data_IF_082336329954
#
_entry.id   IF_082336329954
#
_cell.length_a   1.000
_cell.length_b   1.000
_cell.length_c   1.000
_cell.angle_alpha   90.00
_cell.angle_beta   90.00
_cell.angle_gamma   90.00
#
_symmetry.space_group_name_H-M   'P 1'
#
loop_
_entity.id
_entity.type
_entity.pdbx_description
1 polymer ?
2 non-polymer ?
3 non-polymer ?
4 water ?
#
# COMPACT_ATOMS: atom_id res chain seq x y z
N UNK A 4 -24.09 9.18 25.86
CA UNK A 4 -23.52 9.52 24.52
C UNK A 4 -24.60 9.54 23.46
N UNK A 5 -24.62 10.57 22.60
CA UNK A 5 -25.62 10.56 21.53
C UNK A 5 -25.32 9.44 20.53
N UNK A 6 -26.34 9.06 19.76
CA UNK A 6 -26.24 7.98 18.78
C UNK A 6 -25.55 8.45 17.48
N UNK A 7 -24.99 7.48 16.76
CA UNK A 7 -24.45 7.71 15.43
C UNK A 7 -25.50 8.44 14.59
N UNK A 8 -25.09 9.51 13.91
CA UNK A 8 -25.95 10.20 12.95
C UNK A 8 -25.40 10.04 11.53
N UNK A 9 -26.32 9.88 10.58
CA UNK A 9 -26.00 9.79 9.16
C UNK A 9 -26.91 10.79 8.45
N UNK A 10 -26.31 11.78 7.80
CA UNK A 10 -27.06 12.86 7.17
C UNK A 10 -26.58 13.06 5.75
N UNK A 11 -27.49 13.00 4.79
CA UNK A 11 -27.12 13.21 3.39
C UNK A 11 -26.73 14.67 3.14
N UNK A 12 -25.53 14.89 2.63
CA UNK A 12 -25.07 16.22 2.29
C UNK A 12 -25.53 16.59 0.89
N UNK A 13 -25.40 15.64 -0.03
CA UNK A 13 -25.91 15.78 -1.39
C UNK A 13 -25.88 14.40 -2.00
N UNK A 14 -26.31 14.27 -3.24
CA UNK A 14 -26.35 12.97 -3.90
C UNK A 14 -24.97 12.32 -3.81
N UNK A 15 -24.92 11.13 -3.23
CA UNK A 15 -23.68 10.36 -3.12
C UNK A 15 -22.71 10.75 -2.01
N UNK A 16 -23.10 11.67 -1.14
CA UNK A 16 -22.22 12.14 -0.06
C UNK A 16 -23.01 12.27 1.25
N UNK A 17 -22.56 11.52 2.27
CA UNK A 17 -23.18 11.51 3.59
C UNK A 17 -22.14 11.88 4.64
N UNK A 18 -22.56 12.62 5.65
CA UNK A 18 -21.70 12.93 6.78
C UNK A 18 -22.11 11.98 7.90
N UNK A 19 -21.14 11.27 8.46
CA UNK A 19 -21.41 10.48 9.66
C UNK A 19 -20.80 11.17 10.87
N UNK A 20 -21.60 11.27 11.94
CA UNK A 20 -21.15 11.88 13.16
C UNK A 20 -21.28 10.85 14.28
N UNK A 21 -20.17 10.59 14.94
CA UNK A 21 -20.12 9.65 16.05
C UNK A 21 -19.52 10.34 17.26
N UNK A 22 -19.78 9.78 18.44
CA UNK A 22 -19.42 10.41 19.71
C UNK A 22 -18.69 9.45 20.64
N UNK A 23 -17.76 9.98 21.42
CA UNK A 23 -17.05 9.17 22.40
C UNK A 23 -16.81 9.94 23.69
N UNK A 27 -10.46 14.07 32.57
CA UNK A 27 -11.39 12.95 32.32
C UNK A 27 -12.34 13.41 31.24
N UNK A 28 -11.77 14.29 30.42
CA UNK A 28 -12.44 15.30 29.58
C UNK A 28 -14.00 15.41 29.53
N UNK A 29 -14.64 14.62 28.68
CA UNK A 29 -16.07 14.79 28.39
C UNK A 29 -16.51 14.00 27.17
N UNK A 30 -16.76 14.70 26.06
CA UNK A 30 -17.33 14.06 24.87
C UNK A 30 -16.86 14.72 23.56
N UNK A 31 -16.32 13.90 22.67
CA UNK A 31 -15.81 14.33 21.36
C UNK A 31 -16.86 14.04 20.29
N UNK A 32 -17.20 15.07 19.50
CA UNK A 32 -18.02 14.93 18.31
C UNK A 32 -17.09 14.75 17.11
N UNK A 33 -17.32 13.71 16.29
CA UNK A 33 -16.42 13.40 15.17
C UNK A 33 -17.21 13.18 13.89
N UNK A 34 -16.92 14.01 12.89
CA UNK A 34 -17.55 13.91 11.57
C UNK A 34 -16.64 13.15 10.60
N UNK A 35 -17.24 12.27 9.81
CA UNK A 35 -16.58 11.66 8.67
C UNK A 35 -17.54 11.69 7.51
N UNK A 36 -17.14 11.09 6.40
CA UNK A 36 -18.01 10.95 5.24
C UNK A 36 -18.21 9.50 4.83
N UNK A 37 -19.29 9.25 4.11
CA UNK A 37 -19.42 8.07 3.25
C UNK A 37 -19.71 8.61 1.86
N UNK A 38 -18.94 8.15 0.88
CA UNK A 38 -19.02 8.61 -0.49
C UNK A 38 -19.41 7.44 -1.38
N UNK A 39 -20.35 7.66 -2.29
CA UNK A 39 -20.83 6.62 -3.21
C UNK A 39 -20.19 6.76 -4.58
N UNK A 40 -19.72 5.63 -5.12
CA UNK A 40 -19.30 5.52 -6.53
C UNK A 40 -20.20 4.41 -7.08
N UNK A 41 -21.17 4.79 -7.90
CA UNK A 41 -22.31 3.93 -8.24
C UNK A 41 -22.99 3.46 -6.94
N UNK A 42 -23.12 2.15 -6.76
CA UNK A 42 -23.68 1.64 -5.53
C UNK A 42 -22.63 1.21 -4.51
N UNK A 43 -21.36 1.56 -4.75
CA UNK A 43 -20.30 1.20 -3.82
C UNK A 43 -20.06 2.37 -2.86
N UNK A 44 -19.93 2.06 -1.58
CA UNK A 44 -19.74 3.09 -0.57
C UNK A 44 -18.32 3.04 -0.02
N UNK A 45 -17.73 4.21 0.19
CA UNK A 45 -16.39 4.32 0.76
C UNK A 45 -16.45 5.20 2.00
N UNK A 46 -15.94 4.68 3.12
CA UNK A 46 -15.89 5.46 4.35
C UNK A 46 -14.68 6.38 4.28
N UNK A 47 -14.91 7.65 4.54
CA UNK A 47 -13.80 8.60 4.72
C UNK A 47 -13.72 8.86 6.22
N UNK A 48 -12.70 8.24 6.83
CA UNK A 48 -12.56 8.05 8.28
C UNK A 48 -13.61 7.05 8.77
N UNK A 49 -13.21 6.18 9.70
CA UNK A 49 -14.17 5.32 10.36
C UNK A 49 -14.79 6.15 11.49
N UNK A 50 -15.98 5.75 11.95
CA UNK A 50 -16.46 6.32 13.20
C UNK A 50 -15.49 6.07 14.35
N UNK A 51 -15.75 6.80 15.43
CA UNK A 51 -14.86 6.92 16.55
C UNK A 51 -14.85 5.67 17.43
N UNK A 52 -15.81 4.75 17.23
CA UNK A 52 -15.77 3.42 17.86
C UNK A 52 -16.00 2.29 16.85
N UNK A 53 -15.55 1.09 17.22
CA UNK A 53 -15.83 -0.11 16.43
C UNK A 53 -17.32 -0.39 16.30
N UNK A 54 -18.08 -0.21 17.39
CA UNK A 54 -19.54 -0.41 17.35
C UNK A 54 -20.25 0.54 16.40
N UNK A 55 -19.86 1.82 16.42
CA UNK A 55 -20.43 2.81 15.48
C UNK A 55 -20.04 2.52 14.03
N UNK A 56 -18.85 1.95 13.83
CA UNK A 56 -18.42 1.55 12.50
C UNK A 56 -19.35 0.44 11.97
N UNK A 57 -19.65 -0.52 12.84
CA UNK A 57 -20.58 -1.60 12.50
C UNK A 57 -21.97 -1.05 12.20
N UNK A 58 -22.45 -0.12 13.02
CA UNK A 58 -23.77 0.47 12.79
C UNK A 58 -23.82 1.20 11.44
N UNK A 59 -22.77 1.96 11.17
CA UNK A 59 -22.68 2.69 9.91
C UNK A 59 -22.72 1.76 8.70
N UNK A 60 -21.86 0.76 8.72
CA UNK A 60 -21.77 -0.22 7.64
C UNK A 60 -23.14 -0.90 7.43
N UNK A 61 -23.78 -1.31 8.53
CA UNK A 61 -25.10 -1.95 8.44
C UNK A 61 -26.19 -1.07 7.88
N UNK A 62 -26.13 0.22 8.19
CA UNK A 62 -27.12 1.14 7.64
C UNK A 62 -26.97 1.16 6.13
N UNK A 63 -25.73 1.26 5.67
CA UNK A 63 -25.50 1.35 4.22
C UNK A 63 -25.87 0.03 3.51
N UNK A 64 -25.49 -1.09 4.09
CA UNK A 64 -25.86 -2.42 3.57
C UNK A 64 -27.37 -2.56 3.48
N UNK A 65 -28.08 -2.11 4.51
CA UNK A 65 -29.54 -2.23 4.58
C UNK A 65 -30.28 -1.26 3.64
N UNK A 66 -29.54 -0.31 3.07
CA UNK A 66 -30.05 0.55 2.00
C UNK A 66 -29.53 0.16 0.65
N UNK A 67 -28.93 -1.03 0.55
CA UNK A 67 -28.57 -1.58 -0.74
C UNK A 67 -27.19 -1.27 -1.25
N UNK A 68 -26.36 -0.63 -0.41
CA UNK A 68 -25.01 -0.26 -0.82
C UNK A 68 -23.99 -1.28 -0.33
N UNK A 69 -22.99 -1.52 -1.17
CA UNK A 69 -21.87 -2.38 -0.88
C UNK A 69 -20.75 -1.53 -0.28
N UNK A 70 -20.27 -1.87 0.92
CA UNK A 70 -19.15 -1.13 1.51
C UNK A 70 -17.83 -1.65 0.94
N UNK A 71 -17.21 -0.86 0.08
CA UNK A 71 -16.09 -1.31 -0.72
C UNK A 71 -14.72 -0.93 -0.16
N UNK A 72 -14.67 0.08 0.70
CA UNK A 72 -13.42 0.44 1.34
C UNK A 72 -13.56 1.57 2.35
N UNK A 73 -12.51 1.78 3.12
CA UNK A 73 -12.41 2.92 4.03
C UNK A 73 -11.00 3.45 4.01
N UNK A 74 -10.89 4.78 4.13
CA UNK A 74 -9.61 5.44 4.17
C UNK A 74 -9.59 6.26 5.47
N UNK A 75 -8.54 6.07 6.26
CA UNK A 75 -8.34 6.81 7.50
C UNK A 75 -7.35 7.96 7.26
N UNK A 76 -7.71 9.17 7.66
CA UNK A 76 -6.88 10.35 7.44
C UNK A 76 -5.73 10.59 8.42
N UNK A 77 -5.74 9.96 9.60
CA UNK A 77 -4.58 9.96 10.47
C UNK A 77 -4.71 8.84 11.49
N UNK A 78 -3.64 8.63 12.25
CA UNK A 78 -3.54 7.42 13.09
C UNK A 78 -4.39 7.41 14.35
N UNK A 79 -4.86 8.59 14.79
CA UNK A 79 -5.66 8.66 16.03
C UNK A 79 -6.92 7.83 15.89
N UNK A 80 -7.40 7.34 17.04
CA UNK A 80 -8.61 6.54 17.12
C UNK A 80 -9.84 7.12 16.45
N UNK A 81 -9.98 8.45 16.46
CA UNK A 81 -11.18 9.01 15.84
C UNK A 81 -11.27 8.83 14.32
N UNK A 82 -10.14 8.47 13.67
CA UNK A 82 -10.13 8.16 12.21
C UNK A 82 -10.00 6.66 11.92
N UNK A 83 -9.53 5.89 12.90
CA UNK A 83 -9.11 4.52 12.71
C UNK A 83 -9.80 3.47 13.60
N UNK A 84 -10.66 3.88 14.55
CA UNK A 84 -11.22 2.92 15.52
C UNK A 84 -11.80 1.68 14.83
N UNK A 85 -12.45 1.89 13.68
CA UNK A 85 -13.15 0.82 13.00
C UNK A 85 -12.34 -0.10 12.08
N UNK A 86 -11.05 0.15 11.93
CA UNK A 86 -10.24 -0.61 10.96
C UNK A 86 -10.23 -2.11 11.29
N UNK A 87 -10.01 -2.45 12.55
CA UNK A 87 -9.99 -3.87 12.95
C UNK A 87 -11.28 -4.58 12.57
N UNK A 88 -12.41 -3.99 12.93
CA UNK A 88 -13.69 -4.60 12.57
C UNK A 88 -13.90 -4.67 11.05
N UNK A 89 -13.51 -3.62 10.33
CA UNK A 89 -13.65 -3.65 8.88
C UNK A 89 -12.80 -4.79 8.28
N UNK A 90 -11.58 -4.98 8.78
CA UNK A 90 -10.72 -6.07 8.31
C UNK A 90 -11.36 -7.44 8.54
N UNK A 91 -12.08 -7.60 9.65
CA UNK A 91 -12.79 -8.85 9.95
C UNK A 91 -13.90 -9.14 8.95
N UNK A 92 -14.46 -8.08 8.34
CA UNK A 92 -15.51 -8.21 7.33
C UNK A 92 -14.98 -8.34 5.90
N UNK A 93 -13.67 -8.40 5.73
CA UNK A 93 -13.01 -8.32 4.41
C UNK A 93 -13.34 -7.04 3.63
N UNK A 94 -13.51 -5.94 4.35
CA UNK A 94 -13.65 -4.63 3.73
C UNK A 94 -12.26 -4.01 3.69
N UNK A 95 -11.84 -3.62 2.50
CA UNK A 95 -10.50 -3.10 2.27
C UNK A 95 -10.30 -1.80 3.03
N UNK A 96 -9.27 -1.77 3.87
CA UNK A 96 -8.94 -0.56 4.64
C UNK A 96 -7.68 0.06 4.07
N UNK A 97 -7.64 1.39 4.05
CA UNK A 97 -6.53 2.13 3.49
C UNK A 97 -6.04 3.20 4.46
N UNK A 98 -4.73 3.40 4.48
CA UNK A 98 -4.08 4.51 5.19
C UNK A 98 -2.72 4.75 4.57
N UNK A 99 -2.17 5.95 4.73
CA UNK A 99 -0.82 6.21 4.26
C UNK A 99 0.17 5.28 4.96
N UNK A 100 1.34 5.10 4.36
CA UNK A 100 2.38 4.29 5.00
C UNK A 100 2.80 4.87 6.33
N UNK A 101 2.90 6.20 6.41
CA UNK A 101 3.23 6.86 7.68
C UNK A 101 2.17 6.61 8.77
N UNK A 102 0.89 6.72 8.40
CA UNK A 102 -0.20 6.43 9.31
C UNK A 102 -0.13 4.98 9.82
N UNK A 103 0.09 4.02 8.91
CA UNK A 103 0.28 2.62 9.30
C UNK A 103 1.48 2.36 10.20
N UNK A 104 2.58 3.05 9.94
CA UNK A 104 3.76 2.99 10.80
C UNK A 104 3.45 3.51 12.23
N UNK A 105 2.66 4.58 12.33
CA UNK A 105 2.27 5.11 13.63
C UNK A 105 1.26 4.24 14.37
N UNK A 106 0.32 3.64 13.64
CA UNK A 106 -0.57 2.63 14.20
C UNK A 106 0.23 1.47 14.79
N UNK A 107 1.14 0.91 14.00
CA UNK A 107 1.96 -0.20 14.45
C UNK A 107 2.77 0.15 15.71
N UNK A 108 3.43 1.30 15.69
CA UNK A 108 4.15 1.83 16.86
C UNK A 108 3.28 1.88 18.13
N UNK A 109 1.99 2.20 17.99
CA UNK A 109 1.03 2.18 19.12
C UNK A 109 0.38 0.81 19.39
N UNK A 110 0.88 -0.25 18.76
CA UNK A 110 0.27 -1.58 18.85
C UNK A 110 -1.20 -1.61 18.45
N UNK A 111 -1.51 -0.93 17.36
CA UNK A 111 -2.88 -0.86 16.86
C UNK A 111 -2.95 -1.57 15.53
N UNK A 112 -4.13 -2.02 15.19
CA UNK A 112 -4.34 -2.76 13.96
C UNK A 112 -4.14 -1.83 12.76
N UNK A 113 -3.36 -2.31 11.81
CA UNK A 113 -3.06 -1.55 10.59
C UNK A 113 -4.09 -1.71 9.50
N UNK A 114 -4.27 -0.67 8.69
CA UNK A 114 -4.95 -0.80 7.41
C UNK A 114 -4.28 -1.91 6.57
N UNK A 115 -5.08 -2.58 5.77
CA UNK A 115 -4.62 -3.65 4.87
C UNK A 115 -3.78 -3.09 3.73
N UNK A 116 -4.18 -1.93 3.23
CA UNK A 116 -3.60 -1.30 2.06
C UNK A 116 -3.02 0.06 2.41
N UNK A 117 -1.91 0.40 1.79
CA UNK A 117 -1.26 1.66 2.03
C UNK A 117 -0.64 2.23 0.77
N UNK A 118 -0.13 3.45 0.90
CA UNK A 118 0.41 4.19 -0.22
C UNK A 118 1.52 5.11 0.29
N UNK A 119 2.52 5.33 -0.56
CA UNK A 119 3.73 6.04 -0.18
C UNK A 119 3.80 7.49 -0.60
N UNK A 120 2.99 7.90 -1.58
CA UNK A 120 3.15 9.22 -2.18
C UNK A 120 2.46 10.36 -1.42
N UNK A 121 2.86 11.58 -1.76
CA UNK A 121 2.18 12.77 -1.29
C UNK A 121 0.78 12.88 -1.88
N UNK A 122 0.62 12.47 -3.14
CA UNK A 122 -0.67 12.45 -3.82
C UNK A 122 -0.98 11.03 -4.24
N UNK A 123 -2.22 10.61 -4.01
CA UNK A 123 -2.63 9.24 -4.30
C UNK A 123 -4.10 9.21 -4.66
N UNK A 124 -4.45 8.53 -5.75
CA UNK A 124 -5.85 8.33 -6.13
C UNK A 124 -6.34 7.00 -5.62
N UNK A 125 -7.28 7.05 -4.68
CA UNK A 125 -7.92 5.84 -4.18
C UNK A 125 -8.80 5.33 -5.30
N UNK A 126 -9.67 6.19 -5.83
CA UNK A 126 -10.37 5.84 -7.06
C UNK A 126 -10.23 7.03 -8.05
N UNK A 127 -9.73 6.71 -9.24
CA UNK A 127 -9.34 7.74 -10.23
C UNK A 127 -10.48 8.71 -10.52
N UNK A 128 -10.16 9.99 -10.45
CA UNK A 128 -11.09 11.11 -10.64
C UNK A 128 -12.28 11.21 -9.67
N UNK A 129 -12.27 10.43 -8.58
CA UNK A 129 -13.42 10.41 -7.68
C UNK A 129 -13.04 10.55 -6.21
N UNK A 130 -12.01 9.85 -5.77
CA UNK A 130 -11.52 9.98 -4.39
C UNK A 130 -10.00 10.06 -4.40
N UNK A 131 -9.49 11.23 -4.05
CA UNK A 131 -8.08 11.53 -4.11
C UNK A 131 -7.57 11.90 -2.72
N UNK A 132 -6.33 11.50 -2.44
CA UNK A 132 -5.72 11.70 -1.14
C UNK A 132 -4.51 12.60 -1.31
N UNK A 133 -4.32 13.52 -0.36
CA UNK A 133 -3.22 14.49 -0.42
C UNK A 133 -2.62 14.74 0.96
N UNK A 134 -1.30 14.76 1.03
CA UNK A 134 -0.56 15.10 2.24
C UNK A 134 -0.05 16.54 2.16
N UNK A 135 -0.61 17.46 2.97
CA UNK A 135 -0.13 18.84 2.98
C UNK A 135 1.15 19.06 3.78
N UNK A 136 1.52 18.09 4.62
CA UNK A 136 2.63 18.26 5.54
C UNK A 136 2.10 18.12 6.98
N UNK A 137 3.00 18.05 7.96
CA UNK A 137 2.58 17.90 9.34
C UNK A 137 1.72 19.05 9.85
N UNK A 138 0.85 18.74 10.80
CA UNK A 138 0.01 19.75 11.40
C UNK A 138 -0.53 19.19 12.69
N UNK A 139 -1.82 18.84 12.68
CA UNK A 139 -2.45 18.18 13.82
C UNK A 139 -1.66 16.94 14.26
N UNK A 140 -1.20 16.16 13.29
CA UNK A 140 -0.25 15.07 13.52
C UNK A 140 0.76 15.06 12.40
N UNK A 141 1.78 14.21 12.52
CA UNK A 141 2.81 14.07 11.46
C UNK A 141 2.27 13.47 10.16
N UNK A 142 1.17 12.70 10.24
CA UNK A 142 0.74 11.87 9.11
C UNK A 142 -0.55 12.36 8.45
N UNK A 143 -1.12 13.44 8.95
CA UNK A 143 -2.46 13.82 8.53
C UNK A 143 -2.60 14.06 7.03
N UNK A 144 -3.59 13.42 6.40
CA UNK A 144 -3.88 13.63 4.99
C UNK A 144 -5.31 14.13 4.85
N UNK A 145 -5.63 14.66 3.68
CA UNK A 145 -6.96 15.12 3.36
C UNK A 145 -7.46 14.31 2.18
N UNK A 146 -8.78 14.31 2.00
CA UNK A 146 -9.41 13.56 0.93
C UNK A 146 -10.24 14.51 0.08
N UNK A 147 -9.93 14.53 -1.21
CA UNK A 147 -10.57 15.41 -2.19
C UNK A 147 -11.52 14.63 -3.11
N UNK A 148 -12.74 15.15 -3.29
CA UNK A 148 -13.73 14.57 -4.19
C UNK A 148 -13.88 15.50 -5.39
N UNK A 149 -13.08 15.28 -6.45
CA UNK A 149 -13.07 16.23 -7.59
C UNK A 149 -14.44 16.50 -8.20
N UNK A 150 -15.24 15.46 -8.40
CA UNK A 150 -16.55 15.64 -9.03
C UNK A 150 -17.49 16.49 -8.18
N UNK A 151 -17.34 16.42 -6.87
CA UNK A 151 -18.25 17.14 -5.97
C UNK A 151 -17.68 18.46 -5.47
N UNK A 152 -16.38 18.66 -5.68
CA UNK A 152 -15.63 19.81 -5.17
C UNK A 152 -15.71 19.91 -3.64
N UNK A 153 -15.69 18.75 -2.99
CA UNK A 153 -15.73 18.64 -1.53
C UNK A 153 -14.39 18.17 -0.99
N UNK A 154 -13.87 18.90 -0.01
CA UNK A 154 -12.66 18.47 0.67
C UNK A 154 -13.03 17.97 2.06
N UNK A 155 -12.56 16.77 2.40
CA UNK A 155 -12.57 16.32 3.78
C UNK A 155 -11.21 16.56 4.38
N UNK A 156 -11.16 17.48 5.32
CA UNK A 156 -9.91 17.89 5.91
C UNK A 156 -9.59 17.21 7.21
N UNK A 157 -10.53 16.43 7.74
CA UNK A 157 -10.28 15.66 8.96
C UNK A 157 -9.89 16.54 10.13
N UNK A 158 -8.92 16.09 10.92
CA UNK A 158 -8.50 16.84 12.10
C UNK A 158 -7.45 17.93 11.82
N UNK A 159 -7.08 18.10 10.54
CA UNK A 159 -6.15 19.13 10.12
C UNK A 159 -6.84 20.47 10.00
N UNK A 160 -8.05 20.51 9.43
CA UNK A 160 -8.75 21.79 9.39
C UNK A 160 -9.45 22.05 10.73
N UNK A 161 -9.02 23.17 11.31
CA UNK A 161 -9.29 23.56 12.67
C UNK A 161 -9.53 25.05 12.70
N UNK A 162 -10.65 25.50 12.13
CA UNK A 162 -10.88 26.92 11.95
C UNK A 162 -11.27 27.67 13.20
N UNK A 163 -11.47 26.95 14.32
CA UNK A 163 -11.96 27.49 15.60
C UNK A 163 -10.94 27.44 16.70
N UNK A 164 -9.82 26.79 16.46
CA UNK A 164 -8.92 26.38 17.53
C UNK A 164 -8.36 25.03 17.14
N UNK A 165 -7.11 24.80 17.49
CA UNK A 165 -6.38 23.64 17.02
C UNK A 165 -6.65 22.32 17.77
N UNK A 166 -7.37 22.38 18.87
CA UNK A 166 -7.75 21.18 19.63
C UNK A 166 -6.56 20.50 20.30
N UNK A 167 -6.50 19.18 20.16
CA UNK A 167 -5.49 18.36 20.82
C UNK A 167 -4.09 18.52 20.21
N UNK A 168 -3.16 19.11 20.98
CA UNK A 168 -1.80 19.34 20.51
C UNK A 168 -0.80 18.24 20.86
N UNK A 169 -1.25 17.18 21.53
CA UNK A 169 -0.33 16.13 22.03
C UNK A 169 0.63 15.56 21.00
N UNK A 170 0.16 15.40 19.75
CA UNK A 170 1.00 14.84 18.70
C UNK A 170 1.20 15.83 17.55
N UNK A 171 0.97 17.10 17.82
CA UNK A 171 0.95 18.11 16.77
C UNK A 171 2.32 18.65 16.48
N UNK A 172 2.48 19.21 15.28
CA UNK A 172 3.71 19.87 14.89
C UNK A 172 3.39 21.33 14.65
N UNK A 173 3.56 22.13 15.70
CA UNK A 173 3.19 23.56 15.66
C UNK A 173 4.03 24.34 14.66
N UNK A 174 5.30 23.98 14.52
CA UNK A 174 6.20 24.73 13.66
C UNK A 174 5.94 24.48 12.19
N UNK A 175 5.41 23.29 11.86
CA UNK A 175 5.12 22.92 10.49
C UNK A 175 3.70 23.27 10.04
N UNK A 176 2.76 23.38 10.98
CA UNK A 176 1.35 23.53 10.64
C UNK A 176 1.02 24.75 9.75
N UNK A 177 1.65 25.93 10.02
CA UNK A 177 1.32 27.08 9.16
C UNK A 177 1.70 26.86 7.69
N UNK A 178 2.90 26.34 7.45
CA UNK A 178 3.34 26.03 6.09
C UNK A 178 2.44 24.98 5.43
N UNK A 179 2.13 23.91 6.16
CA UNK A 179 1.20 22.88 5.68
C UNK A 179 -0.14 23.47 5.30
N UNK A 180 -0.64 24.34 6.16
CA UNK A 180 -1.93 24.98 5.96
C UNK A 180 -1.97 25.88 4.72
N UNK A 181 -0.86 26.58 4.45
CA UNK A 181 -0.73 27.40 3.25
C UNK A 181 -0.73 26.50 2.01
N UNK A 182 0.01 25.40 2.08
CA UNK A 182 0.02 24.40 1.00
C UNK A 182 -1.42 23.94 0.70
N UNK A 183 -2.19 23.65 1.76
CA UNK A 183 -3.56 23.20 1.60
C UNK A 183 -4.47 24.28 0.99
N UNK A 184 -4.32 25.54 1.46
CA UNK A 184 -5.05 26.68 0.90
C UNK A 184 -4.78 26.86 -0.59
N UNK A 185 -3.53 26.79 -0.99
CA UNK A 185 -3.16 26.91 -2.41
C UNK A 185 -3.80 25.81 -3.26
N UNK A 186 -3.76 24.57 -2.75
CA UNK A 186 -4.23 23.43 -3.53
C UNK A 186 -5.77 23.37 -3.68
N UNK A 187 -6.51 23.75 -2.64
CA UNK A 187 -7.95 23.54 -2.60
C UNK A 187 -8.80 24.78 -2.42
N UNK A 188 -8.29 25.93 -2.87
CA UNK A 188 -9.15 27.10 -3.09
C UNK A 188 -10.35 26.78 -3.93
N UNK A 189 -10.21 25.82 -4.85
CA UNK A 189 -11.32 25.31 -5.67
C UNK A 189 -12.47 24.60 -4.90
N UNK A 190 -12.25 24.23 -3.65
CA UNK A 190 -13.27 23.55 -2.84
C UNK A 190 -14.55 24.37 -2.67
N UNK A 191 -15.69 23.75 -2.99
CA UNK A 191 -17.02 24.29 -2.69
C UNK A 191 -17.33 24.13 -1.21
N UNK A 192 -17.13 22.92 -0.68
CA UNK A 192 -17.32 22.64 0.75
C UNK A 192 -16.08 22.05 1.38
N UNK A 193 -15.80 22.46 2.60
CA UNK A 193 -14.72 21.88 3.41
C UNK A 193 -15.37 21.24 4.63
N UNK A 194 -15.26 19.92 4.71
CA UNK A 194 -15.77 19.14 5.83
C UNK A 194 -14.62 18.83 6.74
N UNK A 195 -14.80 19.10 8.03
CA UNK A 195 -13.75 18.83 9.01
C UNK A 195 -14.22 17.83 10.06
N UNK A 196 -13.27 17.33 10.83
CA UNK A 196 -13.56 16.32 11.86
C UNK A 196 -14.42 16.89 13.00
N UNK A 197 -14.11 18.11 13.43
CA UNK A 197 -14.65 18.64 14.68
C UNK A 197 -15.37 20.00 14.56
N UNK A 198 -15.46 20.61 13.37
CA UNK A 198 -16.23 21.85 13.17
C UNK A 198 -17.35 21.71 12.16
N UNK A 199 -18.23 22.71 12.12
CA UNK A 199 -19.32 22.74 11.13
C UNK A 199 -18.77 22.89 9.71
N UNK A 200 -19.53 22.39 8.75
CA UNK A 200 -19.16 22.44 7.33
C UNK A 200 -19.17 23.90 6.86
N UNK A 201 -18.14 24.28 6.10
CA UNK A 201 -18.07 25.61 5.49
C UNK A 201 -17.47 25.57 4.10
N UNK A 202 -17.05 26.74 3.61
CA UNK A 202 -16.43 26.82 2.30
C UNK A 202 -14.90 26.87 2.40
N UNK A 203 -14.25 27.25 1.31
CA UNK A 203 -12.79 27.24 1.25
C UNK A 203 -12.14 28.19 2.26
N UNK A 204 -12.89 29.17 2.76
CA UNK A 204 -12.35 30.08 3.77
C UNK A 204 -11.89 29.37 5.05
N UNK A 205 -12.44 28.18 5.33
CA UNK A 205 -11.99 27.41 6.49
C UNK A 205 -10.54 27.01 6.38
N UNK A 206 -10.01 26.96 5.16
CA UNK A 206 -8.59 26.68 4.98
C UNK A 206 -7.76 27.88 5.48
N UNK A 207 -8.23 29.08 5.14
CA UNK A 207 -7.58 30.30 5.62
C UNK A 207 -7.68 30.42 7.15
N UNK A 208 -8.88 30.20 7.68
CA UNK A 208 -9.10 30.16 9.13
C UNK A 208 -8.09 29.23 9.83
N UNK A 209 -7.88 28.06 9.23
CA UNK A 209 -6.95 27.09 9.78
C UNK A 209 -5.52 27.60 9.83
N UNK A 210 -5.09 28.25 8.75
CA UNK A 210 -3.77 28.84 8.68
C UNK A 210 -3.61 29.88 9.80
N UNK A 211 -4.62 30.70 10.00
CA UNK A 211 -4.61 31.74 11.06
C UNK A 211 -4.51 31.15 12.45
N UNK A 212 -5.24 30.05 12.69
CA UNK A 212 -5.16 29.35 13.99
C UNK A 212 -3.81 28.68 14.21
N UNK A 213 -3.21 28.17 13.13
CA UNK A 213 -1.90 27.55 13.24
C UNK A 213 -0.83 28.59 13.57
N UNK A 214 -0.89 29.73 12.89
CA UNK A 214 0.03 30.84 13.18
C UNK A 214 -0.16 31.28 14.63
N UNK A 215 -1.41 31.59 15.01
CA UNK A 215 -1.75 32.01 16.37
C UNK A 215 -1.23 31.02 17.43
N UNK A 216 -1.47 29.74 17.21
CA UNK A 216 -1.04 28.70 18.13
C UNK A 216 0.46 28.50 18.23
N UNK A 217 1.15 28.66 17.11
CA UNK A 217 2.62 28.57 17.10
C UNK A 217 3.24 29.74 17.88
N UNK A 218 2.71 30.95 17.67
CA UNK A 218 3.16 32.12 18.43
C UNK A 218 3.01 31.91 19.94
N UNK A 219 1.83 31.46 20.36
CA UNK A 219 1.55 31.22 21.78
C UNK A 219 2.46 30.17 22.45
N UNK A 220 3.02 29.23 21.68
CA UNK A 220 3.85 28.18 22.28
C UNK A 220 5.21 28.69 22.76
N UNK B 3 28.34 -7.10 -24.92
CA UNK B 3 28.69 -7.95 -23.75
C UNK B 3 27.47 -8.68 -23.18
N UNK B 4 26.60 -7.95 -22.47
CA UNK B 4 25.45 -8.55 -21.80
C UNK B 4 24.41 -9.07 -22.79
N UNK B 5 23.88 -10.28 -22.55
CA UNK B 5 22.77 -10.72 -23.41
C UNK B 5 21.54 -9.79 -23.29
N UNK B 6 20.72 -9.74 -24.34
CA UNK B 6 19.52 -8.92 -24.34
C UNK B 6 18.42 -9.56 -23.49
N UNK B 7 17.46 -8.73 -23.08
CA UNK B 7 16.26 -9.19 -22.39
C UNK B 7 15.61 -10.33 -23.17
N UNK B 8 15.23 -11.40 -22.49
CA UNK B 8 14.51 -12.52 -23.10
C UNK B 8 13.09 -12.58 -22.54
N UNK B 9 12.14 -12.89 -23.41
CA UNK B 9 10.75 -13.06 -23.04
C UNK B 9 10.30 -14.39 -23.62
N UNK B 10 9.91 -15.33 -22.76
CA UNK B 10 9.47 -16.64 -23.22
C UNK B 10 8.15 -17.01 -22.60
N UNK B 11 7.24 -17.47 -23.45
CA UNK B 11 5.93 -17.90 -23.01
C UNK B 11 6.07 -19.21 -22.24
N UNK B 12 5.56 -19.25 -21.03
CA UNK B 12 5.60 -20.46 -20.21
C UNK B 12 4.33 -21.27 -20.46
N UNK B 13 3.20 -20.58 -20.43
CA UNK B 13 1.92 -21.17 -20.80
C UNK B 13 0.95 -20.01 -21.01
N UNK B 14 -0.29 -20.32 -21.34
CA UNK B 14 -1.23 -19.25 -21.62
C UNK B 14 -1.27 -18.27 -20.44
N UNK B 15 -1.02 -17.01 -20.74
CA UNK B 15 -1.13 -15.94 -19.74
C UNK B 15 0.08 -15.78 -18.82
N UNK B 16 1.16 -16.52 -19.05
CA UNK B 16 2.34 -16.44 -18.18
C UNK B 16 3.61 -16.48 -19.01
N UNK B 17 4.40 -15.41 -18.86
CA UNK B 17 5.68 -15.26 -19.53
C UNK B 17 6.82 -15.16 -18.49
N UNK B 18 7.98 -15.72 -18.84
CA UNK B 18 9.21 -15.53 -18.07
C UNK B 18 10.01 -14.46 -18.74
N UNK B 19 10.39 -13.44 -17.99
CA UNK B 19 11.37 -12.48 -18.48
C UNK B 19 12.70 -12.73 -17.80
N UNK B 20 13.76 -12.74 -18.61
CA UNK B 20 15.13 -12.95 -18.13
C UNK B 20 15.97 -11.74 -18.53
N UNK B 21 16.54 -11.07 -17.54
CA UNK B 21 17.35 -9.90 -17.78
C UNK B 21 18.73 -10.10 -17.13
N UNK B 22 19.68 -9.29 -17.58
CA UNK B 22 21.09 -9.50 -17.25
C UNK B 22 21.72 -8.19 -16.75
N UNK B 23 22.60 -8.29 -15.77
CA UNK B 23 23.32 -7.11 -15.30
C UNK B 23 24.74 -7.47 -14.92
N UNK B 24 25.68 -6.63 -15.33
CA UNK B 24 27.07 -6.76 -14.86
C UNK B 24 27.21 -5.99 -13.56
N UNK B 25 27.38 -6.71 -12.46
CA UNK B 25 27.62 -6.09 -11.17
C UNK B 25 29.12 -5.80 -11.13
N UNK B 26 29.46 -4.51 -11.13
CA UNK B 26 30.84 -4.07 -11.28
C UNK B 26 31.71 -4.60 -10.15
N UNK B 27 32.87 -5.15 -10.49
CA UNK B 27 33.75 -5.78 -9.51
C UNK B 27 33.29 -7.13 -8.95
N UNK B 28 32.22 -7.70 -9.51
CA UNK B 28 31.67 -8.98 -9.02
C UNK B 28 31.51 -9.91 -10.20
N UNK B 29 30.62 -9.58 -11.14
CA UNK B 29 30.35 -10.43 -12.31
C UNK B 29 28.97 -10.19 -12.89
N UNK B 30 28.42 -11.18 -13.59
CA UNK B 30 27.13 -11.00 -14.27
C UNK B 30 25.97 -11.85 -13.67
N UNK B 31 24.88 -11.17 -13.33
CA UNK B 31 23.70 -11.77 -12.73
C UNK B 31 22.63 -11.98 -13.81
N UNK B 32 22.07 -13.18 -13.86
CA UNK B 32 20.93 -13.56 -14.69
C UNK B 32 19.70 -13.56 -13.78
N UNK B 33 18.66 -12.81 -14.16
CA UNK B 33 17.47 -12.62 -13.28
C UNK B 33 16.18 -12.98 -14.05
N UNK B 34 15.46 -13.95 -13.51
CA UNK B 34 14.14 -14.35 -14.01
C UNK B 34 13.03 -13.65 -13.22
N UNK B 35 12.04 -13.13 -13.93
CA UNK B 35 10.77 -12.72 -13.32
C UNK B 35 9.63 -13.22 -14.21
N UNK B 36 8.40 -12.84 -13.87
CA UNK B 36 7.26 -13.17 -14.72
C UNK B 36 6.52 -11.94 -15.21
N UNK B 37 5.75 -12.14 -16.28
CA UNK B 37 4.65 -11.25 -16.62
C UNK B 37 3.39 -12.13 -16.67
N UNK B 38 2.35 -11.68 -15.97
CA UNK B 38 1.11 -12.42 -15.87
C UNK B 38 -0.02 -11.60 -16.50
N UNK B 39 -0.81 -12.28 -17.32
CA UNK B 39 -1.90 -11.63 -18.05
C UNK B 39 -3.23 -11.93 -17.38
N UNK B 40 -4.03 -10.88 -17.21
CA UNK B 40 -5.43 -11.01 -16.78
C UNK B 40 -6.25 -10.28 -17.86
N UNK B 41 -6.85 -11.07 -18.74
CA UNK B 41 -7.47 -10.59 -19.96
C UNK B 41 -6.42 -9.82 -20.77
N UNK B 42 -6.63 -8.53 -21.01
CA UNK B 42 -5.67 -7.72 -21.73
C UNK B 42 -4.72 -6.90 -20.84
N UNK B 43 -4.74 -7.14 -19.54
CA UNK B 43 -3.90 -6.41 -18.61
C UNK B 43 -2.70 -7.30 -18.25
N UNK B 44 -1.53 -6.68 -18.15
CA UNK B 44 -0.30 -7.40 -17.85
C UNK B 44 0.24 -6.91 -16.52
N UNK B 45 0.75 -7.84 -15.72
CA UNK B 45 1.32 -7.53 -14.41
C UNK B 45 2.74 -8.07 -14.35
N UNK B 46 3.69 -7.21 -13.96
CA UNK B 46 5.08 -7.65 -13.82
C UNK B 46 5.27 -8.24 -12.45
N UNK B 47 5.81 -9.45 -12.40
CA UNK B 47 6.16 -10.09 -11.16
C UNK B 47 7.67 -9.95 -11.08
N UNK B 48 8.11 -8.96 -10.30
CA UNK B 48 9.46 -8.39 -10.28
C UNK B 48 9.72 -7.56 -11.54
N UNK B 49 10.39 -6.42 -11.37
CA UNK B 49 10.85 -5.71 -12.55
C UNK B 49 12.11 -6.43 -13.00
N UNK B 50 12.47 -6.27 -14.27
CA UNK B 50 13.83 -6.63 -14.71
C UNK B 50 14.90 -5.93 -13.86
N UNK B 51 16.12 -6.43 -14.01
CA UNK B 51 17.26 -6.05 -13.20
C UNK B 51 17.82 -4.68 -13.58
N UNK B 52 17.37 -4.12 -14.70
CA UNK B 52 17.65 -2.72 -15.00
C UNK B 52 16.41 -1.96 -15.42
N UNK B 53 16.46 -0.64 -15.26
CA UNK B 53 15.42 0.27 -15.72
C UNK B 53 15.24 0.19 -17.22
N UNK B 54 16.35 0.14 -17.96
CA UNK B 54 16.33 -0.03 -19.42
C UNK B 54 15.60 -1.31 -19.86
N UNK B 55 15.90 -2.45 -19.23
CA UNK B 55 15.18 -3.67 -19.60
C UNK B 55 13.70 -3.67 -19.17
N UNK B 56 13.38 -2.92 -18.11
CA UNK B 56 12.00 -2.70 -17.70
C UNK B 56 11.21 -1.99 -18.82
N UNK B 57 11.77 -0.92 -19.36
CA UNK B 57 11.19 -0.20 -20.49
C UNK B 57 11.01 -1.13 -21.69
N UNK B 58 12.04 -1.90 -22.04
CA UNK B 58 11.92 -2.85 -23.13
C UNK B 58 10.83 -3.88 -22.91
N UNK B 59 10.70 -4.35 -21.67
CA UNK B 59 9.72 -5.36 -21.36
C UNK B 59 8.31 -4.79 -21.55
N UNK B 60 8.08 -3.61 -20.98
CA UNK B 60 6.81 -2.92 -21.09
C UNK B 60 6.46 -2.64 -22.56
N UNK B 61 7.42 -2.11 -23.31
CA UNK B 61 7.21 -1.85 -24.74
C UNK B 61 6.85 -3.10 -25.52
N UNK B 62 7.50 -4.23 -25.23
CA UNK B 62 7.17 -5.47 -25.92
C UNK B 62 5.72 -5.85 -25.69
N UNK B 63 5.27 -5.77 -24.43
CA UNK B 63 3.87 -6.12 -24.14
C UNK B 63 2.86 -5.15 -24.77
N UNK B 64 3.16 -3.85 -24.79
CA UNK B 64 2.35 -2.85 -25.49
C UNK B 64 2.27 -3.15 -27.00
N UNK B 65 3.41 -3.53 -27.58
CA UNK B 65 3.46 -3.88 -28.99
C UNK B 65 2.68 -5.14 -29.31
N UNK B 66 2.41 -5.96 -28.28
CA UNK B 66 1.56 -7.14 -28.41
C UNK B 66 0.12 -6.94 -27.91
N UNK B 67 -0.26 -5.69 -27.71
CA UNK B 67 -1.66 -5.31 -27.45
C UNK B 67 -2.04 -5.17 -25.99
N UNK B 68 -1.12 -5.50 -25.08
CA UNK B 68 -1.43 -5.48 -23.65
C UNK B 68 -1.20 -4.12 -23.03
N UNK B 69 -1.96 -3.88 -21.98
CA UNK B 69 -1.86 -2.69 -21.20
C UNK B 69 -1.16 -3.12 -19.90
N UNK B 70 -0.11 -2.43 -19.52
CA UNK B 70 0.61 -2.81 -18.31
C UNK B 70 -0.07 -2.15 -17.13
N UNK B 71 -0.68 -2.94 -16.27
CA UNK B 71 -1.52 -2.41 -15.20
C UNK B 71 -0.81 -2.36 -13.83
N UNK B 72 0.26 -3.13 -13.66
CA UNK B 72 0.99 -3.04 -12.40
C UNK B 72 2.25 -3.87 -12.33
N UNK B 73 3.06 -3.61 -11.31
CA UNK B 73 4.20 -4.47 -10.95
C UNK B 73 4.23 -4.75 -9.45
N UNK B 74 4.65 -5.95 -9.09
CA UNK B 74 4.88 -6.32 -7.72
C UNK B 74 6.36 -6.75 -7.60
N UNK B 75 7.04 -6.16 -6.63
CA UNK B 75 8.44 -6.47 -6.34
C UNK B 75 8.53 -7.33 -5.10
N UNK B 76 9.28 -8.43 -5.19
CA UNK B 76 9.29 -9.48 -4.16
C UNK B 76 10.29 -9.21 -3.02
N UNK B 77 11.27 -8.34 -3.25
CA UNK B 77 12.13 -7.86 -2.20
C UNK B 77 12.83 -6.56 -2.61
N UNK B 78 13.52 -5.95 -1.66
CA UNK B 78 14.03 -4.60 -1.85
C UNK B 78 15.22 -4.48 -2.77
N UNK B 79 15.97 -5.57 -2.99
CA UNK B 79 17.15 -5.47 -3.86
C UNK B 79 16.82 -5.02 -5.27
N UNK B 80 17.83 -4.44 -5.91
CA UNK B 80 17.71 -3.95 -7.29
C UNK B 80 17.23 -4.96 -8.31
N UNK B 81 17.55 -6.24 -8.15
CA UNK B 81 17.11 -7.20 -9.16
C UNK B 81 15.59 -7.44 -9.16
N UNK B 82 14.89 -6.99 -8.12
CA UNK B 82 13.42 -7.00 -8.09
C UNK B 82 12.75 -5.63 -8.28
N UNK B 83 13.49 -4.55 -8.06
CA UNK B 83 12.92 -3.20 -7.96
C UNK B 83 13.52 -2.13 -8.90
N UNK B 84 14.56 -2.48 -9.69
CA UNK B 84 15.29 -1.52 -10.52
C UNK B 84 14.36 -0.68 -11.38
N UNK B 85 13.28 -1.28 -11.84
CA UNK B 85 12.35 -0.60 -12.75
C UNK B 85 11.26 0.22 -12.13
N UNK B 86 11.17 0.24 -10.79
CA UNK B 86 10.06 0.94 -10.11
C UNK B 86 9.99 2.42 -10.51
N UNK B 87 11.15 3.09 -10.49
CA UNK B 87 11.19 4.51 -10.81
C UNK B 87 10.62 4.78 -12.21
N UNK B 88 11.07 4.00 -13.19
CA UNK B 88 10.60 4.20 -14.55
C UNK B 88 9.10 3.92 -14.64
N UNK B 89 8.66 2.84 -14.00
CA UNK B 89 7.24 2.50 -13.99
C UNK B 89 6.39 3.63 -13.43
N UNK B 90 6.80 4.17 -12.28
CA UNK B 90 6.13 5.32 -11.66
C UNK B 90 6.05 6.55 -12.60
N UNK B 91 7.11 6.78 -13.39
CA UNK B 91 7.12 7.86 -14.38
C UNK B 91 6.10 7.62 -15.50
N UNK B 92 5.74 6.36 -15.74
CA UNK B 92 4.69 6.02 -16.69
C UNK B 92 3.28 5.92 -16.09
N UNK B 93 3.12 6.32 -14.83
CA UNK B 93 1.86 6.11 -14.08
C UNK B 93 1.38 4.66 -14.05
N UNK B 94 2.31 3.70 -14.08
CA UNK B 94 1.99 2.30 -13.87
C UNK B 94 2.09 2.02 -12.36
N UNK B 95 1.03 1.50 -11.76
CA UNK B 95 1.00 1.26 -10.32
C UNK B 95 2.07 0.24 -9.95
N UNK B 96 2.92 0.60 -8.99
CA UNK B 96 3.94 -0.31 -8.46
C UNK B 96 3.57 -0.72 -7.04
N UNK B 97 3.81 -2.00 -6.72
CA UNK B 97 3.43 -2.57 -5.43
C UNK B 97 4.64 -3.21 -4.76
N UNK B 98 4.71 -3.05 -3.44
CA UNK B 98 5.66 -3.78 -2.62
C UNK B 98 5.12 -3.83 -1.21
N UNK B 99 5.59 -4.77 -0.41
CA UNK B 99 5.14 -4.82 0.99
C UNK B 99 5.61 -3.55 1.71
N UNK B 100 5.01 -3.27 2.85
CA UNK B 100 5.40 -2.10 3.61
C UNK B 100 6.87 -2.24 4.04
N UNK B 101 7.26 -3.44 4.41
CA UNK B 101 8.64 -3.69 4.83
C UNK B 101 9.62 -3.43 3.67
N UNK B 102 9.29 -3.96 2.49
CA UNK B 102 10.12 -3.72 1.31
C UNK B 102 10.25 -2.23 1.02
N UNK B 103 9.13 -1.49 1.09
CA UNK B 103 9.17 -0.05 0.91
C UNK B 103 10.02 0.69 1.92
N UNK B 104 9.99 0.27 3.18
CA UNK B 104 10.79 0.94 4.18
C UNK B 104 12.29 0.64 3.97
N UNK B 105 12.63 -0.57 3.51
CA UNK B 105 14.02 -0.88 3.18
C UNK B 105 14.52 -0.12 1.94
N UNK B 106 13.63 0.09 0.95
CA UNK B 106 13.94 0.92 -0.19
C UNK B 106 14.26 2.36 0.26
N UNK B 107 13.38 2.93 1.07
CA UNK B 107 13.52 4.30 1.54
C UNK B 107 14.82 4.47 2.34
N UNK B 108 15.07 3.53 3.26
CA UNK B 108 16.32 3.47 4.01
C UNK B 108 17.57 3.51 3.13
N UNK B 109 17.51 2.88 1.96
CA UNK B 109 18.62 2.92 0.99
C UNK B 109 18.57 4.08 0.00
N UNK B 110 17.74 5.08 0.27
CA UNK B 110 17.50 6.16 -0.68
C UNK B 110 17.10 5.72 -2.09
N UNK B 111 16.19 4.75 -2.16
CA UNK B 111 15.71 4.25 -3.44
C UNK B 111 14.27 4.64 -3.61
N UNK B 112 13.82 4.66 -4.85
CA UNK B 112 12.46 5.05 -5.14
C UNK B 112 11.48 3.96 -4.65
N UNK B 113 10.43 4.41 -3.97
CA UNK B 113 9.43 3.51 -3.40
C UNK B 113 8.34 3.14 -4.39
N UNK B 114 7.80 1.94 -4.22
CA UNK B 114 6.54 1.57 -4.85
C UNK B 114 5.43 2.52 -4.39
N UNK B 115 4.50 2.83 -5.28
CA UNK B 115 3.40 3.74 -4.94
C UNK B 115 2.37 3.08 -4.01
N UNK B 116 2.22 1.76 -4.15
CA UNK B 116 1.21 1.01 -3.42
C UNK B 116 1.88 -0.02 -2.51
N UNK B 117 1.33 -0.22 -1.31
CA UNK B 117 1.90 -1.19 -0.37
C UNK B 117 0.82 -1.91 0.43
N UNK B 118 1.23 -2.88 1.24
CA UNK B 118 0.28 -3.66 2.00
C UNK B 118 0.97 -4.12 3.28
N UNK B 119 0.16 -4.30 4.32
CA UNK B 119 0.66 -4.63 5.65
C UNK B 119 0.61 -6.10 6.03
N UNK B 120 -0.22 -6.90 5.38
CA UNK B 120 -0.46 -8.26 5.85
C UNK B 120 0.60 -9.26 5.40
N UNK B 121 0.64 -10.40 6.09
CA UNK B 121 1.41 -11.56 5.67
C UNK B 121 0.91 -12.12 4.33
N UNK B 122 -0.41 -12.02 4.09
CA UNK B 122 -1.02 -12.48 2.84
C UNK B 122 -1.73 -11.31 2.21
N UNK B 123 -1.66 -11.22 0.88
CA UNK B 123 -2.25 -10.09 0.15
C UNK B 123 -2.64 -10.54 -1.24
N UNK B 124 -3.85 -10.17 -1.69
CA UNK B 124 -4.25 -10.41 -3.08
C UNK B 124 -4.01 -9.18 -3.90
N UNK B 125 -3.14 -9.28 -4.89
CA UNK B 125 -2.89 -8.19 -5.81
C UNK B 125 -4.08 -8.12 -6.76
N UNK B 126 -4.41 -9.26 -7.35
CA UNK B 126 -5.62 -9.44 -8.14
C UNK B 126 -6.35 -10.67 -7.60
N UNK B 127 -7.58 -10.43 -7.14
CA UNK B 127 -8.41 -11.44 -6.48
C UNK B 127 -8.42 -12.73 -7.26
N UNK B 128 -8.06 -13.82 -6.58
CA UNK B 128 -8.07 -15.17 -7.15
C UNK B 128 -7.16 -15.37 -8.36
N UNK B 129 -6.25 -14.42 -8.62
CA UNK B 129 -5.33 -14.56 -9.74
C UNK B 129 -3.86 -14.31 -9.40
N UNK B 130 -3.57 -13.26 -8.64
CA UNK B 130 -2.19 -12.96 -8.24
C UNK B 130 -2.22 -12.65 -6.75
N UNK B 131 -1.61 -13.56 -5.99
CA UNK B 131 -1.60 -13.49 -4.54
C UNK B 131 -0.15 -13.41 -4.05
N UNK B 132 0.03 -12.78 -2.90
CA UNK B 132 1.35 -12.50 -2.35
C UNK B 132 1.41 -13.10 -0.96
N UNK B 133 2.56 -13.66 -0.60
CA UNK B 133 2.73 -14.29 0.71
C UNK B 133 4.12 -14.11 1.29
N UNK B 134 4.16 -13.74 2.56
CA UNK B 134 5.42 -13.58 3.30
C UNK B 134 5.69 -14.83 4.15
N UNK B 135 6.67 -15.68 3.75
CA UNK B 135 6.94 -16.89 4.56
C UNK B 135 7.80 -16.63 5.80
N UNK B 136 8.44 -15.47 5.86
CA UNK B 136 9.37 -15.15 6.91
C UNK B 136 10.73 -14.77 6.30
N UNK B 137 11.65 -14.30 7.15
CA UNK B 137 12.96 -13.90 6.64
C UNK B 137 13.75 -15.05 6.00
N UNK B 138 14.53 -14.72 4.98
CA UNK B 138 15.41 -15.71 4.36
C UNK B 138 16.54 -15.03 3.63
N UNK B 139 16.42 -15.00 2.30
CA UNK B 139 17.36 -14.24 1.49
C UNK B 139 17.49 -12.80 1.97
N UNK B 140 16.35 -12.20 2.37
CA UNK B 140 16.30 -10.88 3.01
C UNK B 140 15.22 -10.93 4.08
N UNK B 141 15.12 -9.89 4.89
CA UNK B 141 14.07 -9.78 5.91
C UNK B 141 12.68 -9.66 5.31
N UNK B 142 12.59 -9.03 4.14
CA UNK B 142 11.31 -8.66 3.52
C UNK B 142 10.78 -9.59 2.43
N UNK B 143 11.57 -10.60 2.03
CA UNK B 143 11.22 -11.39 0.84
C UNK B 143 9.82 -12.02 0.85
N UNK B 144 9.08 -11.79 -0.24
CA UNK B 144 7.77 -12.42 -0.43
C UNK B 144 7.76 -13.25 -1.69
N UNK B 145 6.75 -14.11 -1.78
CA UNK B 145 6.55 -14.94 -2.94
C UNK B 145 5.20 -14.59 -3.57
N UNK B 146 5.04 -14.97 -4.83
CA UNK B 146 3.84 -14.64 -5.58
C UNK B 146 3.30 -15.94 -6.13
N UNK B 147 2.01 -16.16 -5.89
CA UNK B 147 1.29 -17.39 -6.22
C UNK B 147 0.18 -17.07 -7.23
N UNK B 148 0.11 -17.85 -8.29
CA UNK B 148 -0.96 -17.79 -9.27
C UNK B 148 -1.91 -18.99 -9.06
N UNK B 149 -2.97 -18.79 -8.27
CA UNK B 149 -3.79 -19.95 -7.87
C UNK B 149 -4.44 -20.72 -9.02
N UNK B 150 -4.77 -20.03 -10.12
CA UNK B 150 -5.44 -20.69 -11.24
C UNK B 150 -4.48 -21.58 -12.02
N UNK B 151 -3.20 -21.29 -11.90
CA UNK B 151 -2.17 -22.02 -12.62
C UNK B 151 -1.31 -22.91 -11.73
N UNK B 152 -1.39 -22.71 -10.41
CA UNK B 152 -0.52 -23.40 -9.46
C UNK B 152 0.98 -23.17 -9.79
N UNK B 153 1.29 -21.94 -10.15
CA UNK B 153 2.68 -21.52 -10.36
C UNK B 153 3.08 -20.62 -9.22
N UNK B 154 4.23 -20.91 -8.61
CA UNK B 154 4.79 -20.10 -7.56
C UNK B 154 6.00 -19.37 -8.07
N UNK B 155 6.03 -18.06 -7.91
CA UNK B 155 7.24 -17.30 -8.15
C UNK B 155 7.93 -17.06 -6.82
N UNK B 156 9.08 -17.71 -6.62
CA UNK B 156 9.78 -17.64 -5.32
C UNK B 156 10.88 -16.60 -5.27
N UNK B 157 11.16 -15.98 -6.41
CA UNK B 157 12.14 -14.90 -6.44
C UNK B 157 13.48 -15.37 -5.91
N UNK B 158 14.12 -14.54 -5.12
CA UNK B 158 15.48 -14.87 -4.63
C UNK B 158 15.48 -15.69 -3.33
N UNK B 159 14.29 -15.99 -2.82
CA UNK B 159 14.10 -16.89 -1.66
C UNK B 159 14.31 -18.35 -2.03
N UNK B 160 13.90 -18.72 -3.24
CA UNK B 160 14.04 -20.07 -3.73
C UNK B 160 15.43 -20.25 -4.32
N UNK B 161 16.21 -21.12 -3.68
CA UNK B 161 17.63 -21.23 -3.92
C UNK B 161 18.01 -22.70 -3.81
N UNK B 162 17.68 -23.49 -4.84
CA UNK B 162 17.73 -24.93 -4.72
C UNK B 162 19.13 -25.56 -4.78
N UNK B 163 20.15 -24.81 -5.20
CA UNK B 163 21.52 -25.38 -5.27
C UNK B 163 22.61 -24.45 -4.75
N UNK B 164 22.24 -23.48 -3.92
CA UNK B 164 23.17 -22.54 -3.30
C UNK B 164 22.45 -21.24 -2.99
N UNK B 165 22.78 -20.66 -1.84
CA UNK B 165 22.04 -19.52 -1.31
C UNK B 165 22.36 -18.18 -1.96
N UNK B 166 23.51 -18.06 -2.62
CA UNK B 166 23.91 -16.82 -3.26
C UNK B 166 24.33 -15.73 -2.30
N UNK B 167 23.80 -14.53 -2.50
CA UNK B 167 24.24 -13.36 -1.76
C UNK B 167 23.67 -13.33 -0.35
N UNK B 168 24.54 -13.60 0.64
CA UNK B 168 24.16 -13.66 2.05
C UNK B 168 24.19 -12.32 2.78
N UNK B 169 24.62 -11.26 2.10
CA UNK B 169 24.79 -9.95 2.74
C UNK B 169 23.60 -9.39 3.51
N UNK B 170 22.37 -9.66 3.07
CA UNK B 170 21.20 -9.14 3.77
C UNK B 170 20.34 -10.29 4.32
N UNK B 171 20.90 -11.50 4.33
CA UNK B 171 20.16 -12.71 4.63
C UNK B 171 20.06 -13.01 6.11
N UNK B 172 19.05 -13.80 6.44
CA UNK B 172 18.80 -14.21 7.81
C UNK B 172 18.91 -15.73 7.85
N UNK B 173 20.12 -16.21 8.09
CA UNK B 173 20.38 -17.66 7.99
C UNK B 173 19.67 -18.44 9.09
N UNK B 174 19.50 -17.82 10.25
CA UNK B 174 18.82 -18.44 11.37
C UNK B 174 17.36 -18.73 11.04
N UNK B 175 16.67 -17.78 10.40
CA UNK B 175 15.22 -17.95 10.12
C UNK B 175 14.91 -18.69 8.83
N UNK B 176 15.88 -18.80 7.92
CA UNK B 176 15.60 -19.28 6.55
C UNK B 176 15.03 -20.71 6.51
N UNK B 177 15.54 -21.63 7.37
CA UNK B 177 14.98 -22.98 7.36
C UNK B 177 13.49 -23.03 7.73
N UNK B 178 13.12 -22.31 8.78
CA UNK B 178 11.73 -22.25 9.21
C UNK B 178 10.88 -21.63 8.10
N UNK B 179 11.33 -20.49 7.57
CA UNK B 179 10.61 -19.81 6.47
C UNK B 179 10.40 -20.74 5.27
N UNK B 180 11.41 -21.55 4.97
CA UNK B 180 11.33 -22.48 3.86
C UNK B 180 10.29 -23.58 4.12
N UNK B 181 10.21 -24.03 5.37
CA UNK B 181 9.20 -25.03 5.74
C UNK B 181 7.79 -24.42 5.67
N UNK B 182 7.66 -23.17 6.07
CA UNK B 182 6.37 -22.47 6.04
C UNK B 182 5.93 -22.37 4.59
N UNK B 183 6.88 -22.10 3.70
CA UNK B 183 6.58 -22.00 2.29
C UNK B 183 6.11 -23.34 1.69
N UNK B 184 6.75 -24.43 2.12
CA UNK B 184 6.35 -25.77 1.68
C UNK B 184 4.97 -26.14 2.21
N UNK B 185 4.64 -25.66 3.41
CA UNK B 185 3.32 -25.84 3.98
C UNK B 185 2.25 -25.13 3.11
N UNK B 186 2.50 -23.87 2.80
CA UNK B 186 1.56 -23.03 2.06
C UNK B 186 1.44 -23.48 0.59
N UNK B 187 2.57 -23.71 -0.08
CA UNK B 187 2.58 -23.89 -1.54
C UNK B 187 3.26 -25.18 -2.01
N UNK B 188 3.30 -26.18 -1.14
CA UNK B 188 3.83 -27.50 -1.49
C UNK B 188 3.17 -28.19 -2.68
N UNK B 189 1.91 -27.86 -2.98
CA UNK B 189 1.23 -28.42 -4.17
C UNK B 189 1.55 -27.66 -5.47
N UNK B 190 2.49 -26.70 -5.45
CA UNK B 190 2.88 -26.01 -6.67
C UNK B 190 3.22 -26.97 -7.81
N UNK B 191 2.65 -26.72 -8.99
CA UNK B 191 3.00 -27.44 -10.21
C UNK B 191 4.38 -26.99 -10.73
N UNK B 192 4.59 -25.67 -10.75
CA UNK B 192 5.87 -25.08 -11.12
C UNK B 192 6.33 -24.04 -10.09
N UNK B 193 7.66 -24.02 -9.89
CA UNK B 193 8.32 -23.09 -9.00
C UNK B 193 9.33 -22.34 -9.86
N UNK B 194 9.09 -21.05 -10.01
CA UNK B 194 9.95 -20.16 -10.78
C UNK B 194 10.78 -19.39 -9.78
N UNK B 195 12.10 -19.44 -9.97
CA UNK B 195 13.03 -18.71 -9.11
C UNK B 195 13.77 -17.64 -9.90
N UNK B 196 14.46 -16.77 -9.18
CA UNK B 196 15.22 -15.69 -9.80
C UNK B 196 16.42 -16.17 -10.60
N UNK B 197 17.05 -17.26 -10.18
CA UNK B 197 18.34 -17.66 -10.77
C UNK B 197 18.51 -19.12 -11.17
N UNK B 198 17.52 -19.96 -10.98
CA UNK B 198 17.61 -21.35 -11.42
C UNK B 198 16.55 -21.62 -12.48
N UNK B 199 16.71 -22.75 -13.16
CA UNK B 199 15.71 -23.19 -14.14
C UNK B 199 14.41 -23.56 -13.41
N UNK B 200 13.29 -23.42 -14.11
CA UNK B 200 12.00 -23.71 -13.54
C UNK B 200 11.99 -25.20 -13.18
N UNK B 201 11.40 -25.54 -12.05
CA UNK B 201 11.23 -26.93 -11.67
C UNK B 201 9.89 -27.11 -11.01
N UNK B 202 9.72 -28.23 -10.30
CA UNK B 202 8.49 -28.53 -9.58
C UNK B 202 8.63 -28.22 -8.10
N UNK B 203 7.67 -28.66 -7.30
CA UNK B 203 7.65 -28.37 -5.87
C UNK B 203 8.89 -28.82 -5.10
N UNK B 204 9.60 -29.81 -5.63
CA UNK B 204 10.83 -30.27 -5.00
C UNK B 204 11.88 -29.16 -4.79
N UNK B 205 11.84 -28.09 -5.59
CA UNK B 205 12.76 -26.97 -5.38
C UNK B 205 12.63 -26.32 -4.01
N UNK B 206 11.45 -26.43 -3.42
CA UNK B 206 11.21 -25.88 -2.09
C UNK B 206 11.90 -26.73 -1.02
N UNK B 207 11.91 -28.05 -1.21
CA UNK B 207 12.65 -28.95 -0.34
C UNK B 207 14.16 -28.71 -0.50
N UNK B 208 14.58 -28.59 -1.76
CA UNK B 208 16.00 -28.24 -2.07
C UNK B 208 16.44 -26.97 -1.37
N UNK B 209 15.56 -25.96 -1.36
CA UNK B 209 15.84 -24.69 -0.72
C UNK B 209 16.05 -24.86 0.78
N UNK B 210 15.15 -25.58 1.44
CA UNK B 210 15.30 -25.88 2.87
C UNK B 210 16.65 -26.54 3.15
N UNK B 211 16.99 -27.52 2.32
CA UNK B 211 18.29 -28.23 2.45
C UNK B 211 19.45 -27.24 2.42
N UNK B 212 19.47 -26.39 1.39
CA UNK B 212 20.50 -25.36 1.25
C UNK B 212 20.53 -24.34 2.39
N UNK B 213 19.36 -23.97 2.93
CA UNK B 213 19.32 -23.04 4.05
C UNK B 213 19.91 -23.66 5.33
N UNK B 214 19.57 -24.91 5.59
CA UNK B 214 20.14 -25.65 6.74
C UNK B 214 21.66 -25.72 6.59
N UNK B 215 22.12 -26.22 5.44
CA UNK B 215 23.55 -26.30 5.11
C UNK B 215 24.28 -24.98 5.30
N UNK B 216 23.69 -23.88 4.83
CA UNK B 216 24.29 -22.56 4.97
C UNK B 216 24.33 -22.06 6.40
N UNK B 217 23.27 -22.35 7.15
CA UNK B 217 23.22 -21.99 8.56
C UNK B 217 24.31 -22.76 9.34
N UNK B 218 24.35 -24.07 9.14
CA UNK B 218 25.36 -24.92 9.80
C UNK B 218 26.79 -24.50 9.45
N UNK B 219 27.06 -24.25 8.16
CA UNK B 219 28.36 -23.76 7.72
C UNK B 219 28.73 -22.40 8.31
N UNK B 220 27.74 -21.57 8.60
CA UNK B 220 27.99 -20.27 9.26
C UNK B 220 28.42 -20.41 10.72
N UNK B 221 28.27 -21.60 11.29
CA UNK B 221 28.68 -21.92 12.66
C UNK B 221 27.73 -21.30 13.68
#
# INVERSE_FOLDING_TARGET
>A
DDSLPDLKIEKLEKGVYVHTSFEEVKGWGVVTKHGLVVLVKNDAYLIDTPITAKDTEKLVNWFIEHGYRIKGSISTHFHGDSTAGIEWLNSQSISTYASELTNELLKKDNKVQATNSFSGVSYSLIKNKIEVFYPGPGHTQDNVVVWLPEKKILFGGCFVKPDGLGNLGDANLEAWPKSAKILMSKYGKAKLVVSSHSEIGNASLLQRTWEQAVKGLNESKKPLQPSS
>B
DDSLPDLKIEKLEKGVYVHTSFEEVKGWGVVTKHGLVVLVKNDAYLIDTPITAKDTEKLVNWFIEHGYRIKGSISTHFHGDSTAGIEWLNSQSISTYASELTNELLKKDNKVQATNSFSGVSYSLIKNKIEVFYPGPGHTQDNVVVWLPEKKILFGGCFVKPDGLGNLGDANLEAWPKSAKILMSKYGKAKLVVSSHSEIGNASLLQRTWEQAVKGLNESKKPLQPSS
#
